data_IF_356966744273
#
_entry.id   IF_356966744273
#
_cell.length_a   1.000
_cell.length_b   1.000
_cell.length_c   1.000
_cell.angle_alpha   90.00
_cell.angle_beta   90.00
_cell.angle_gamma   90.00
#
_symmetry.space_group_name_H-M   'P 1'
#
loop_
_entity.id
_entity.type
_entity.pdbx_description
1 polymer ?
#
# COMPACT_ATOMS: atom_id res chain seq x y z
N UNK A 1 -6.90 5.92 -5.19
CA UNK A 1 -7.13 6.87 -4.72
C UNK A 1 -8.13 7.61 -4.72
N UNK A 2 -9.15 7.66 -6.00
CA UNK A 2 -9.78 8.22 -6.28
C UNK A 2 -11.32 7.87 -5.06
N UNK A 3 -11.35 6.45 -4.74
CA UNK A 3 -12.09 6.30 -4.33
C UNK A 3 -12.18 7.31 -2.71
N UNK A 4 -11.35 7.27 -2.55
CA UNK A 4 -11.10 8.11 -1.06
C UNK A 4 -11.52 9.66 -1.36
N UNK A 5 -10.89 9.89 -2.23
CA UNK A 5 -11.30 11.64 -2.79
C UNK A 5 -12.96 11.39 -2.82
N UNK A 6 -13.43 10.62 -3.16
CA UNK A 6 -15.34 10.37 -3.64
C UNK A 6 -15.70 9.99 -2.32
N UNK A 7 -15.26 9.20 -1.60
CA UNK A 7 -15.72 8.87 0.14
C UNK A 7 -15.73 10.10 1.36
N UNK A 8 -14.60 11.13 0.95
CA UNK A 8 -14.63 12.25 1.89
C UNK A 8 -15.48 13.10 1.41
N UNK A 9 -15.52 13.49 -0.05
CA UNK A 9 -16.91 14.25 -0.47
C UNK A 9 -18.08 14.12 0.05
N UNK A 10 -18.68 12.88 -0.05
CA UNK A 10 -20.06 12.09 0.73
C UNK A 10 -20.02 12.65 1.85
N UNK A 11 -18.98 11.95 2.98
CA UNK A 11 -18.61 11.80 4.61
C UNK A 11 -19.09 13.51 4.87
N UNK A 12 -18.38 14.92 3.98
CA UNK A 12 -18.36 15.95 4.15
C UNK A 12 -19.54 17.03 4.14
N UNK A 13 -20.29 16.34 2.77
CA UNK A 13 -21.91 16.57 2.43
C UNK A 13 -22.86 16.00 3.18
N UNK A 14 -22.88 15.08 3.64
CA UNK A 14 -23.69 14.99 4.83
C UNK A 14 -24.57 15.42 5.60
N UNK A 15 -26.06 15.16 5.86
CA UNK A 15 -26.64 15.62 6.45
C UNK A 15 -27.70 14.76 7.30
N UNK A 16 -27.13 13.13 7.10
CA UNK A 16 -27.89 12.58 7.98
C UNK A 16 -26.95 11.22 7.80
N UNK A 17 -27.23 10.90 9.13
CA UNK A 17 -26.21 9.66 9.44
C UNK A 17 -26.02 8.42 8.35
N UNK A 18 -27.12 8.13 8.02
CA UNK A 18 -27.19 7.06 6.58
C UNK A 18 -26.15 7.34 5.52
N UNK A 19 -25.89 8.66 5.09
CA UNK A 19 -25.21 9.38 4.07
C UNK A 19 -23.73 9.22 4.81
N UNK A 20 -23.46 9.61 5.99
CA UNK A 20 -22.18 9.62 6.55
C UNK A 20 -21.76 8.00 6.43
N UNK A 21 -22.28 7.21 6.68
CA UNK A 21 -22.20 5.27 6.42
C UNK A 21 -21.89 5.20 5.61
N UNK A 22 -22.41 5.29 4.28
CA UNK A 22 -22.25 5.27 3.01
C UNK A 22 -20.62 5.65 2.92
N UNK A 23 -20.25 7.08 3.17
CA UNK A 23 -19.77 7.80 3.00
C UNK A 23 -18.10 6.82 3.55
N UNK A 24 -18.55 6.38 4.88
CA UNK A 24 -17.55 5.64 5.58
C UNK A 24 -17.20 4.58 4.87
N UNK A 25 -18.49 3.48 4.41
CA UNK A 25 -18.20 2.39 3.43
C UNK A 25 -17.13 2.73 2.61
N UNK A 26 -16.95 3.84 1.30
CA UNK A 26 -16.18 3.95 0.19
C UNK A 26 -15.28 4.68 0.41
N UNK A 27 -14.76 5.38 1.96
CA UNK A 27 -13.66 5.47 2.29
C UNK A 27 -13.00 4.56 2.49
N UNK A 28 -13.58 3.39 3.43
CA UNK A 28 -13.11 2.11 4.02
C UNK A 28 -12.24 1.59 2.79
N UNK A 29 -13.41 0.99 2.04
CA UNK A 29 -13.05 0.10 0.57
C UNK A 29 -11.55 1.27 0.17
N UNK A 30 -11.55 2.08 0.33
CA UNK A 30 -10.41 2.69 -0.91
C UNK A 30 -9.16 2.66 0.23
N UNK A 31 -9.52 2.76 1.63
CA UNK A 31 -7.82 3.14 2.03
C UNK A 31 -7.47 1.44 2.57
N UNK A 32 -8.24 -0.04 2.54
CA UNK A 32 -8.12 -0.66 2.77
C UNK A 32 -6.85 -1.45 1.24
N UNK A 33 -7.73 -0.95 0.12
CA UNK A 33 -6.41 -1.23 -0.87
C UNK A 33 -5.69 -0.02 -0.80
N UNK A 34 -5.20 0.62 -0.32
CA UNK A 34 -4.21 1.66 -0.19
C UNK A 34 -3.12 1.18 0.85
N UNK A 35 -3.46 0.63 1.79
CA UNK A 35 -3.05 0.47 2.86
C UNK A 35 -2.27 -1.64 2.55
N UNK A 36 -2.64 -2.05 1.51
CA UNK A 36 -2.52 -3.85 1.08
C UNK A 36 -1.50 -3.17 0.08
N UNK A 37 -1.57 -2.23 -0.77
CA UNK A 37 -0.44 -2.18 -2.13
C UNK A 37 1.22 -1.37 -1.63
N UNK A 38 0.46 -0.44 -0.71
CA UNK A 38 1.46 0.60 -0.28
C UNK A 38 2.79 -0.20 0.18
N UNK A 39 2.80 -1.14 1.28
CA UNK A 39 3.72 -1.96 2.21
C UNK A 39 4.15 -2.88 0.62
N UNK A 40 3.18 -3.45 -0.39
CA UNK A 40 3.96 -4.41 -0.92
C UNK A 40 4.61 -3.50 -2.19
N UNK A 41 4.36 -2.18 -2.37
CA UNK A 41 5.07 -1.48 -3.42
C UNK A 41 6.34 -1.61 -2.91
N UNK A 42 6.53 -1.30 -1.50
CA UNK A 42 7.53 -0.48 -0.73
C UNK A 42 8.49 -2.11 -0.82
N UNK A 43 8.00 -3.24 -0.08
CA UNK A 43 8.74 -4.36 -0.32
C UNK A 43 9.61 -4.87 -1.20
N UNK A 44 8.78 -4.45 -2.70
CA UNK A 44 9.53 -4.69 -3.92
C UNK A 44 10.95 -3.74 -4.23
N UNK A 45 10.45 -2.38 -3.82
CA UNK A 45 11.46 -1.31 -3.94
C UNK A 45 13.38 -1.66 -3.00
N UNK A 46 12.47 -2.05 -2.30
CA UNK A 46 13.86 -2.17 -0.53
C UNK A 46 14.53 -3.48 -1.14
N UNK A 47 15.48 -2.98 -0.86
CA UNK A 47 16.70 -4.24 -0.86
C UNK A 47 16.44 -5.21 0.64
N UNK A 48 16.76 -6.08 0.59
CA UNK A 48 16.47 -7.37 1.13
C UNK A 48 16.85 -7.48 2.94
N UNK A 49 17.55 -6.79 3.34
CA UNK A 49 18.60 -5.97 4.44
C UNK A 49 17.86 -5.05 5.24
N UNK A 50 16.81 -4.24 4.55
CA UNK A 50 16.25 -2.83 5.30
C UNK A 50 14.94 -2.95 4.70
N UNK A 51 14.47 -3.96 4.10
CA UNK A 51 12.76 -3.92 3.84
C UNK A 51 12.28 -4.07 5.54
N UNK A 52 12.33 -4.41 6.10
CA UNK A 52 12.20 -4.84 7.67
C UNK A 52 11.94 -3.51 8.55
N UNK A 53 12.87 -2.50 8.08
CA UNK A 53 12.67 -1.23 8.80
C UNK A 53 11.97 0.00 8.24
N UNK A 54 12.05 -0.40 7.13
CA UNK A 54 11.14 0.42 5.96
C UNK A 54 9.75 0.32 6.24
N UNK A 55 9.49 -0.76 6.27
CA UNK A 55 8.00 -1.15 6.27
C UNK A 55 7.50 -0.61 8.02
N UNK A 56 8.64 -1.00 9.32
CA UNK A 56 8.14 -0.80 10.39
C UNK A 56 8.21 0.85 10.56
N UNK A 57 8.95 1.52 9.66
CA UNK A 57 8.93 2.91 9.74
C UNK A 57 7.46 3.59 9.02
N UNK A 58 7.31 2.58 7.98
CA UNK A 58 5.34 3.10 7.54
C UNK A 58 4.54 3.63 8.77
N UNK A 59 4.17 1.47 9.06
CA UNK A 59 3.66 1.94 10.45
C UNK A 59 3.53 2.91 11.60
N UNK A 60 4.89 3.46 11.78
CA UNK A 60 5.26 3.86 12.76
C UNK A 60 4.88 5.63 12.10
N UNK A 61 4.72 5.86 11.16
CA UNK A 61 4.38 7.01 10.68
C UNK A 61 2.60 7.20 10.56
N UNK A 62 1.94 6.20 10.17
CA UNK A 62 0.70 6.12 10.53
C UNK A 62 0.23 6.57 11.86
N UNK A 63 1.14 5.66 12.84
CA UNK A 63 0.81 5.97 14.47
C UNK A 63 0.89 7.68 14.69
N UNK A 64 1.95 8.23 14.22
CA UNK A 64 2.19 9.41 14.77
C UNK A 64 1.42 10.50 14.02
N UNK A 65 0.78 10.23 12.41
CA UNK A 65 -0.54 10.78 12.03
C UNK A 65 -1.76 10.57 12.46
N UNK A 66 -2.15 9.67 13.34
CA UNK A 66 -3.12 9.39 13.97
C UNK A 66 -3.10 10.39 15.37
N UNK A 67 -1.85 9.84 16.23
CA UNK A 67 -2.12 10.59 17.11
C UNK A 67 -2.02 12.51 17.11
N UNK A 68 -1.87 12.79 15.81
CA UNK A 68 -1.65 14.69 15.61
C UNK A 68 -3.61 14.50 15.31
N UNK A 69 -4.17 13.73 14.48
CA UNK A 69 -5.47 13.44 14.24
C UNK A 69 -6.56 13.81 15.37
N UNK A 70 -5.91 12.96 16.21
CA UNK A 70 -6.60 12.97 17.58
C UNK A 70 -6.69 13.90 18.69
N UNK A 71 -5.40 14.52 18.68
CA UNK A 71 -5.21 15.94 19.30
C UNK A 71 -5.82 17.08 19.23
N UNK A 72 -5.92 16.87 17.42
CA UNK A 72 -6.57 17.89 16.17
C UNK A 72 -7.96 17.86 16.43
N UNK A 73 -8.73 16.43 16.93
CA UNK A 73 -10.46 16.41 17.23
C UNK A 73 -10.47 16.75 18.15
N UNK A 74 -9.47 16.34 19.29
CA UNK A 74 -9.69 16.89 21.01
C UNK A 74 -9.97 18.60 20.74
N UNK A 75 -9.13 19.12 20.10
CA UNK A 75 -9.20 20.96 20.33
C UNK A 75 -10.32 21.01 19.34
N UNK A 76 -10.86 20.81 18.61
CA UNK A 76 -11.97 20.84 17.50
C UNK A 76 -13.69 20.67 18.55
N UNK A 77 -13.27 19.87 19.48
CA UNK A 77 -14.47 19.26 19.94
C UNK A 77 -14.99 20.28 20.93
N UNK A 78 -14.11 21.59 21.51
CA UNK A 78 -14.10 22.35 22.01
C UNK A 78 -15.21 23.66 21.35
N UNK A 79 -15.45 23.62 20.01
CA UNK A 79 -15.82 24.64 18.96
C UNK A 79 -17.26 24.33 19.12
N UNK A 80 -17.67 23.05 19.09
CA UNK A 80 -19.22 22.48 19.21
C UNK A 80 -19.30 22.82 17.44
N UNK A 81 -21.07 22.47 17.17
CA UNK A 81 -21.51 22.93 16.22
C UNK A 81 -20.84 21.74 14.43
N UNK A 82 -21.60 21.46 13.46
CA UNK A 82 -20.94 20.87 12.79
C UNK A 82 -20.06 21.21 12.02
N UNK A 83 -18.97 21.92 12.28
CA UNK A 83 -17.81 22.17 11.80
C UNK A 83 -16.55 21.58 12.75
N UNK A 84 -16.87 20.91 13.81
CA UNK A 84 -16.71 20.27 14.78
C UNK A 84 -15.62 18.73 14.20
N UNK A 85 -17.05 18.35 13.23
CA UNK A 85 -16.29 16.90 12.68
C UNK A 85 -16.25 17.23 11.01
N UNK A 86 -16.87 18.00 10.59
CA UNK A 86 -16.73 18.01 9.21
C UNK A 86 -15.18 19.03 8.46
N UNK A 87 -14.76 19.36 9.68
CA UNK A 87 -12.95 20.01 9.33
C UNK A 87 -12.31 19.29 9.20
N UNK A 88 -12.12 18.51 10.24
CA UNK A 88 -11.41 17.18 10.15
C UNK A 88 -11.21 16.11 9.41
N UNK A 89 -12.43 16.04 8.80
CA UNK A 89 -12.65 15.07 7.70
C UNK A 89 -12.25 15.84 6.72
N UNK A 90 -12.21 17.25 6.18
CA UNK A 90 -11.97 17.99 4.99
C UNK A 90 -10.73 17.97 4.83
N UNK A 91 -9.56 17.98 6.01
CA UNK A 91 -8.21 18.66 6.35
C UNK A 91 -7.51 16.78 5.77
N UNK A 92 -7.90 15.73 5.81
CA UNK A 92 -7.50 14.82 5.47
C UNK A 92 -7.87 14.59 4.27
N UNK A 93 -8.88 15.04 3.38
CA UNK A 93 -9.23 15.18 2.29
C UNK A 93 -7.75 16.49 1.18
N UNK A 94 -7.33 16.78 1.86
CA UNK A 94 -6.22 18.08 1.55
C UNK A 94 -5.19 16.77 1.10
N UNK A 95 -4.69 16.06 2.03
CA UNK A 95 -3.20 15.68 2.61
C UNK A 95 -3.93 14.16 1.40
N UNK A 96 -4.85 13.71 1.37
CA UNK A 96 -5.16 12.43 -0.03
C UNK A 96 -4.89 13.18 -1.26
N UNK A 97 -4.72 14.41 -1.55
CA UNK A 97 -4.54 15.31 -2.99
C UNK A 97 -3.25 15.40 -3.03
N UNK A 98 -2.63 16.21 -1.72
CA UNK A 98 -1.06 15.97 -2.15
C UNK A 98 -0.51 14.61 -2.05
N UNK A 99 -0.89 13.23 -1.69
CA UNK A 99 -0.35 11.97 -2.00
C UNK A 99 -0.99 11.75 -3.18
N UNK A 100 -2.01 12.22 -3.85
CA UNK A 100 -2.20 12.23 -5.53
C UNK A 100 -1.36 12.50 -6.68
N UNK A 101 -0.60 13.85 -6.21
CA UNK A 101 0.53 13.91 -7.02
C UNK A 101 1.86 13.71 -6.62
N UNK A 102 1.96 13.35 -5.46
CA UNK A 102 3.17 12.56 -5.55
C UNK A 102 3.74 11.42 -6.16
N UNK A 103 2.50 10.59 -6.16
CA UNK A 103 2.41 9.13 -7.04
C UNK A 103 2.32 9.29 -8.01
N UNK A 104 2.35 10.26 -9.13
CA UNK A 104 2.31 10.19 -10.27
C UNK A 104 4.14 10.53 -10.52
N UNK A 105 4.69 11.03 -9.55
CA UNK A 105 5.86 11.24 -9.68
C UNK A 105 6.98 10.12 -9.36
N UNK A 106 6.39 8.94 -8.35
CA UNK A 106 7.01 7.57 -8.05
C UNK A 106 7.12 6.80 -9.48
N UNK A 107 8.37 5.56 -9.39
CA UNK A 107 8.47 4.78 -10.51
C UNK A 107 7.53 4.14 -10.34
N UNK A 108 7.36 3.22 -11.49
CA UNK A 108 6.69 1.81 -10.89
C UNK A 108 7.34 0.76 -10.70
N UNK A 109 6.59 -0.23 -9.89
CA UNK A 109 7.42 -1.50 -9.04
C UNK A 109 8.47 -2.22 -10.38
N UNK A 110 9.68 -2.45 -10.57
CA UNK A 110 10.11 -3.57 -11.12
C UNK A 110 9.68 -4.44 -10.98
N UNK A 111 9.35 -5.51 -10.43
CA UNK A 111 8.19 -6.74 -10.43
C UNK A 111 7.07 -6.46 -11.81
N UNK A 112 6.04 -5.26 -11.32
CA UNK A 112 5.67 -4.89 -12.46
C UNK A 112 5.54 -4.77 -14.11
N UNK A 113 6.94 -4.34 -13.74
CA UNK A 113 6.99 -3.60 -15.29
C UNK A 113 8.06 -5.04 -15.87
N UNK A 114 8.76 -6.01 -15.32
CA UNK A 114 8.78 -7.46 -15.35
C UNK A 114 7.36 -8.20 -15.95
N UNK A 115 6.52 -7.75 -15.16
CA UNK A 115 5.07 -9.21 -15.97
C UNK A 115 4.75 -8.27 -16.81
N UNK A 116 4.55 -6.62 -17.34
CA UNK A 116 4.29 -6.24 -18.13
C UNK A 116 5.27 -6.32 -19.69
N UNK A 117 6.54 -6.88 -19.24
CA UNK A 117 7.22 -7.14 -20.34
C UNK A 117 7.90 -6.41 -21.12
N UNK A 118 7.95 -4.78 -19.70
CA UNK A 118 9.06 -3.60 -19.67
C UNK A 118 10.33 -3.76 -19.27
N UNK A 119 11.25 -4.72 -19.95
CA UNK A 119 12.09 -5.19 -18.84
C UNK A 119 13.38 -3.90 -19.15
N UNK A 120 13.42 -3.00 -19.83
CA UNK A 120 14.23 -2.25 -19.99
C UNK A 120 14.25 -1.21 -18.79
N UNK A 121 12.94 -0.50 -18.61
CA UNK A 121 12.06 -0.26 -17.27
C UNK A 121 12.77 -0.24 -16.37
N UNK A 122 12.10 -1.79 -16.23
CA UNK A 122 12.53 -2.78 -14.77
C UNK A 122 13.87 -2.37 -14.18
N UNK A 123 14.55 -2.55 -15.27
CA UNK A 123 16.25 -2.59 -14.86
C UNK A 123 16.98 -0.82 -14.73
N UNK A 124 15.83 -0.12 -15.15
CA UNK A 124 16.37 1.29 -14.85
C UNK A 124 16.06 1.73 -13.58
N UNK A 125 14.83 1.53 -13.31
CA UNK A 125 14.20 1.59 -11.75
C UNK A 125 15.23 0.55 -10.86
N UNK A 126 15.45 -0.41 -10.92
CA UNK A 126 16.96 -1.42 -10.14
C UNK A 126 17.91 -0.57 -10.10
N UNK A 127 18.31 -0.10 -10.98
CA UNK A 127 20.05 0.74 -11.35
C UNK A 127 19.75 1.88 -10.20
N UNK A 128 18.25 2.99 -10.65
CA UNK A 128 17.93 3.70 -9.67
C UNK A 128 18.23 3.60 -8.05
N UNK A 129 17.48 2.85 -7.84
CA UNK A 129 17.09 1.58 -6.42
C UNK A 129 18.58 1.78 -5.57
N UNK A 130 19.49 1.12 -6.46
CA UNK A 130 20.86 0.22 -5.73
C UNK A 130 22.10 1.02 -6.29
N UNK A 131 21.81 2.00 -6.79
CA UNK A 131 22.84 3.04 -7.80
C UNK A 131 23.81 2.50 -7.84
N UNK A 132 23.57 1.46 -8.78
CA UNK A 132 24.58 0.79 -9.90
C UNK A 132 24.07 0.40 -10.79
N UNK A 133 25.55 0.06 -11.78
CA UNK A 133 25.71 -0.05 -13.35
C UNK A 133 24.96 -1.29 -13.71
N UNK A 134 23.91 -1.21 -14.62
CA UNK A 134 22.82 -2.45 -15.41
C UNK A 134 23.65 -3.79 -15.24
N UNK A 135 25.21 -3.57 -15.32
CA UNK A 135 26.56 -5.13 -15.57
C UNK A 135 26.19 -5.22 -14.37
N UNK A 136 26.39 -4.70 -12.78
CA UNK A 136 26.62 -4.90 -11.57
C UNK A 136 25.90 -6.61 -11.75
N UNK A 137 26.42 -7.28 -11.07
CA UNK A 137 26.23 -8.88 -10.40
C UNK A 137 25.28 -8.57 -9.88
N UNK A 138 24.71 -7.71 -8.66
CA UNK A 138 23.44 -7.53 -7.82
C UNK A 138 22.31 -7.64 -7.99
N UNK A 139 22.46 -6.29 -9.77
CA UNK A 139 21.31 -6.45 -10.50
C UNK A 139 20.96 -7.50 -10.97
N UNK A 140 21.87 -8.06 -11.91
CA UNK A 140 21.50 -9.18 -12.54
C UNK A 140 21.18 -10.54 -11.39
N UNK A 141 21.46 -10.48 -10.14
CA UNK A 141 21.24 -11.52 -9.31
C UNK A 141 19.70 -11.20 -9.28
N UNK A 142 19.41 -9.43 -8.65
CA UNK A 142 17.81 -9.56 -8.49
C UNK A 142 16.97 -10.09 -9.57
N UNK A 143 17.04 -9.33 -10.95
CA UNK A 143 16.40 -9.42 -11.87
C UNK A 143 16.40 -11.12 -12.06
N UNK A 144 17.01 -12.38 -12.20
CA UNK A 144 17.03 -13.47 -12.12
C UNK A 144 15.96 -13.78 -10.94
N UNK A 145 16.33 -13.26 -10.05
CA UNK A 145 15.46 -13.18 -8.86
C UNK A 145 13.82 -13.24 -8.90
N UNK A 146 13.97 -12.12 -9.26
CA UNK A 146 12.11 -11.79 -9.82
C UNK A 146 11.27 -12.22 -10.88
N UNK A 147 12.61 -12.79 -12.04
CA UNK A 147 12.18 -13.56 -12.98
C UNK A 147 11.67 -14.66 -12.63
N UNK A 148 12.65 -15.73 -11.80
CA UNK A 148 12.08 -16.99 -11.31
C UNK A 148 10.96 -16.90 -10.32
N UNK A 149 10.69 -15.83 -9.32
CA UNK A 149 9.45 -15.59 -8.50
C UNK A 149 8.33 -15.61 -9.88
N UNK A 150 8.14 -14.65 -10.82
CA UNK A 150 7.34 -14.87 -11.83
C UNK A 150 6.64 -15.90 -12.43
N UNK A 151 7.99 -16.82 -12.41
CA UNK A 151 7.47 -18.12 -13.58
C UNK A 151 6.96 -18.85 -12.92
N UNK A 152 7.46 -19.41 -11.16
CA UNK A 152 6.64 -19.94 -10.12
C UNK A 152 5.58 -19.59 -10.25
N UNK A 153 4.90 -18.20 -10.08
CA UNK A 153 3.73 -18.12 -9.84
C UNK A 153 2.70 -18.07 -10.48
N UNK A 154 3.40 -17.89 -11.89
CA UNK A 154 2.32 -18.36 -13.69
C UNK A 154 1.94 -19.78 -13.40
N UNK A 155 3.42 -20.64 -13.16
CA UNK A 155 2.93 -21.54 -12.58
C UNK A 155 2.07 -22.37 -11.80
N UNK A 156 2.05 -21.69 -10.71
CA UNK A 156 1.39 -21.30 -9.49
C UNK A 156 -0.39 -21.35 -9.65
N UNK A 157 -0.48 -19.97 -10.76
CA UNK A 157 -1.97 -19.68 -11.30
C UNK A 157 -2.29 -20.70 -11.96
N UNK A 158 -1.86 -21.39 -12.41
CA UNK A 158 -2.38 -22.56 -13.78
C UNK A 158 -2.88 -23.46 -12.63
N UNK A 159 -2.46 -23.83 -11.44
CA UNK A 159 -2.46 -24.73 -10.74
C UNK A 159 -4.06 -24.38 -9.66
N UNK A 160 -4.69 -23.14 -9.78
CA UNK A 160 -5.58 -23.20 -9.03
C UNK A 160 -5.49 -22.70 -7.58
N UNK A 161 -4.88 -22.35 -7.09
CA UNK A 161 -4.73 -23.02 -5.59
C UNK A 161 -5.98 -21.44 -5.30
N UNK A 162 -7.31 -22.23 -4.83
CA UNK A 162 -8.33 -21.76 -4.18
C UNK A 162 -7.91 -21.61 -2.54
N UNK A 163 -8.19 -20.56 -1.99
CA UNK A 163 -8.05 -20.36 -0.46
C UNK A 163 -7.83 -21.05 0.70
N UNK A 164 -8.52 -22.36 0.50
CA UNK A 164 -8.26 -23.72 0.85
C UNK A 164 -7.09 -24.09 0.44
N UNK A 165 -6.36 -24.03 -0.48
CA UNK A 165 -5.28 -24.44 -0.46
C UNK A 165 -4.11 -24.20 0.57
N UNK A 166 -4.12 -23.13 1.15
CA UNK A 166 -3.26 -22.99 2.18
C UNK A 166 -3.14 -23.60 3.91
N UNK A 167 -4.78 -24.27 3.89
CA UNK A 167 -4.86 -25.09 4.65
C UNK A 167 -4.60 -26.71 4.33
N UNK A 168 -4.00 -26.80 3.15
CA UNK A 168 -3.52 -28.09 2.99
C UNK A 168 -1.78 -28.35 3.19
N UNK A 169 -1.91 -29.33 3.65
CA UNK A 169 -0.49 -30.05 4.56
C UNK A 169 0.45 -30.07 3.45
N UNK A 170 1.45 -28.23 3.23
CA UNK A 170 2.06 -28.75 2.09
C UNK A 170 3.77 -28.84 2.62
N UNK A 171 4.36 -29.16 1.92
CA UNK A 171 6.12 -29.34 2.30
C UNK A 171 6.61 -28.13 2.91
N UNK A 172 5.99 -27.37 2.33
CA UNK A 172 6.75 -25.81 3.94
C UNK A 172 6.07 -25.88 4.91
N UNK A 173 5.07 -26.66 5.01
CA UNK A 173 4.08 -26.23 6.84
C UNK A 173 4.31 -24.96 7.14
N UNK A 174 3.11 -24.43 5.91
CA UNK A 174 2.81 -22.89 5.86
C UNK A 174 1.42 -23.34 6.89
N UNK A 175 0.72 -23.78 7.15
CA UNK A 175 -0.56 -23.38 8.35
C UNK A 175 0.13 -23.40 9.57
N UNK A 176 1.39 -24.16 9.82
CA UNK A 176 2.03 -24.47 11.41
C UNK A 176 2.58 -23.05 11.41
N UNK A 177 3.21 -22.16 10.52
CA UNK A 177 4.20 -20.98 10.10
C UNK A 177 3.15 -20.03 10.47
N UNK A 178 1.92 -19.98 9.86
CA UNK A 178 0.78 -19.03 10.18
C UNK A 178 0.17 -19.07 11.44
N UNK A 179 -0.06 -20.78 11.91
CA UNK A 179 -0.23 -20.14 13.30
C UNK A 179 0.67 -19.59 14.90
N UNK A 180 2.12 -19.89 14.03
CA UNK A 180 3.23 -19.14 14.98
C UNK A 180 3.75 -17.61 14.71
N UNK A 181 3.00 -17.02 13.36
CA UNK A 181 3.27 -15.96 13.17
C UNK A 181 1.94 -14.82 13.77
#
# INVERSE_FOLDING_TARGET
>A
MSQIAIGTALQVSAYHIAHLIVGRVVTGMGTGLKTSTVPMYQSELCPPTTRGRLVSADVMFVGIGINIAYWFNFGMSYVGGPVAWRLPISIQALFAIGVIFLVFALPESPRWLFNHGRQEEAIEVLCLIYDKDPADPVILAERSAIQQAIALELIGTQQGQEFCSIFKRDRVRTGYRIFLA
#
